data_IF_363803364698
#
_entry.id   IF_363803364698
#
_cell.length_a   1.000
_cell.length_b   1.000
_cell.length_c   1.000
_cell.angle_alpha   90.00
_cell.angle_beta   90.00
_cell.angle_gamma   90.00
#
_symmetry.space_group_name_H-M   'P 1'
#
loop_
_entity.id
_entity.type
_entity.pdbx_description
1 polymer ?
#
# COMPACT_ATOMS: atom_id res chain seq x y z
N UNK A 1 9.91 -20.80 -6.84
CA UNK A 1 8.17 -20.61 -6.71
C UNK A 1 7.51 -21.35 -5.89
N UNK A 2 6.71 -20.16 -4.76
CA UNK A 2 6.05 -21.41 -3.83
C UNK A 2 4.44 -21.32 -4.32
N UNK A 3 4.19 -20.09 -4.80
CA UNK A 3 2.45 -19.61 -5.27
C UNK A 3 2.84 -18.23 -5.82
N UNK A 4 1.24 -18.09 -6.36
CA UNK A 4 1.08 -16.84 -6.34
C UNK A 4 -0.17 -16.11 -5.79
N UNK A 5 -0.33 -15.25 -5.33
CA UNK A 5 -1.23 -14.59 -4.42
C UNK A 5 -2.29 -13.88 -5.09
N UNK A 6 -3.64 -13.68 -4.67
CA UNK A 6 -5.03 -12.86 -5.17
C UNK A 6 -3.53 -11.46 -5.33
N UNK A 7 -4.78 -11.50 -7.18
CA UNK A 7 -4.61 -9.74 -7.69
C UNK A 7 -4.67 -9.19 -6.95
N UNK A 8 -4.04 -7.84 -6.68
CA UNK A 8 -3.84 -6.55 -5.85
C UNK A 8 -3.72 -5.60 -6.73
N UNK A 9 -4.71 -4.11 -6.40
CA UNK A 9 -4.97 -3.19 -7.04
C UNK A 9 -3.89 -1.82 -6.52
N UNK A 10 -3.22 -1.47 -7.32
CA UNK A 10 -2.62 0.05 -6.58
C UNK A 10 -3.44 1.41 -6.62
N UNK A 11 -2.65 2.10 -5.66
CA UNK A 11 -3.28 3.29 -5.80
C UNK A 11 -3.71 4.09 -7.22
N UNK A 12 -2.79 3.85 -8.20
CA UNK A 12 -2.70 4.30 -9.20
C UNK A 12 -3.75 3.10 -10.22
N UNK A 13 -4.41 2.43 -9.22
CA UNK A 13 -5.27 1.53 -11.01
C UNK A 13 -4.25 0.64 -11.58
N UNK A 14 -3.41 0.09 -11.09
CA UNK A 14 -2.86 -0.78 -11.63
C UNK A 14 -2.74 -2.39 -10.66
N UNK A 15 -3.14 -3.29 -12.10
CA UNK A 15 -3.14 -4.48 -11.57
C UNK A 15 -1.66 -5.46 -11.07
N UNK A 16 -1.95 -5.99 -10.25
CA UNK A 16 -0.45 -6.79 -9.50
C UNK A 16 -0.75 -7.76 -9.05
N UNK A 17 0.65 -8.78 -9.30
CA UNK A 17 0.31 -10.38 -9.32
C UNK A 17 1.39 -10.73 -8.19
N UNK A 18 1.26 -10.86 -6.92
CA UNK A 18 2.50 -11.05 -6.20
C UNK A 18 2.82 -12.52 -6.43
N UNK A 19 4.31 -13.00 -6.88
CA UNK A 19 4.49 -14.00 -6.51
C UNK A 19 5.45 -14.53 -5.37
N UNK A 20 5.20 -15.22 -5.03
CA UNK A 20 6.19 -15.46 -2.84
C UNK A 20 7.33 -16.81 -4.14
N UNK A 21 8.45 -16.86 -3.60
CA UNK A 21 9.30 -17.67 -3.91
C UNK A 21 10.21 -17.68 -2.75
N UNK A 22 10.59 -19.22 -2.54
CA UNK A 22 11.65 -20.03 -1.43
C UNK A 22 13.11 -19.20 -1.70
N UNK A 23 13.78 -18.57 -1.42
CA UNK A 23 15.41 -18.78 -0.77
C UNK A 23 15.67 -19.45 -0.49
N UNK A 24 16.16 -20.69 -1.14
CA UNK A 24 17.05 -22.11 -0.23
C UNK A 24 18.29 -21.99 -0.18
N UNK A 25 19.01 -21.15 -0.92
CA UNK A 25 20.34 -21.08 -0.91
C UNK A 25 20.83 -19.51 -0.29
N UNK A 26 20.51 -19.13 0.99
CA UNK A 26 20.62 -18.04 2.22
C UNK A 26 22.02 -16.92 1.91
N UNK A 27 23.27 -18.19 0.95
CA UNK A 27 24.84 -17.12 0.77
C UNK A 27 24.48 -16.14 -0.60
N UNK A 28 23.60 -16.52 -1.51
CA UNK A 28 23.44 -15.46 -2.43
C UNK A 28 23.68 -14.05 -2.13
N UNK A 29 22.91 -13.60 -0.83
CA UNK A 29 22.27 -12.60 0.04
C UNK A 29 23.72 -11.92 0.25
N UNK A 30 25.03 -12.66 0.33
CA UNK A 30 26.34 -12.20 0.50
C UNK A 30 26.73 -11.20 -0.33
N UNK A 31 26.64 -11.47 -1.65
CA UNK A 31 26.89 -11.21 -2.79
C UNK A 31 25.97 -9.78 -3.37
N UNK A 32 24.86 -9.21 -3.04
CA UNK A 32 23.68 -8.76 -3.22
C UNK A 32 24.29 -7.27 -2.64
N UNK A 33 24.08 -6.86 -4.28
CA UNK A 33 24.49 -5.41 -4.50
C UNK A 33 23.32 -4.55 -5.16
N UNK A 34 23.13 -3.10 -4.32
CA UNK A 34 22.18 -2.37 -4.66
C UNK A 34 22.39 -1.44 -5.93
N UNK A 35 21.27 -1.97 -7.11
CA UNK A 35 21.75 -1.70 -8.73
C UNK A 35 21.79 0.16 -8.61
N UNK A 36 22.98 0.57 -8.94
CA UNK A 36 22.99 1.94 -8.81
C UNK A 36 21.96 2.43 -9.83
N UNK A 37 21.66 3.97 -9.00
CA UNK A 37 20.58 4.80 -9.84
C UNK A 37 19.20 4.45 -9.63
N UNK A 38 18.51 3.28 -9.12
CA UNK A 38 17.65 2.89 -8.91
C UNK A 38 17.20 1.42 -7.80
N UNK A 39 17.89 1.59 -6.96
CA UNK A 39 17.97 0.92 -5.78
C UNK A 39 18.93 1.50 -4.47
N UNK A 40 18.31 2.29 -3.78
CA UNK A 40 18.79 2.84 -2.16
C UNK A 40 19.87 2.11 -1.60
N UNK A 41 18.71 1.04 -0.68
CA UNK A 41 19.20 0.11 0.02
C UNK A 41 18.49 -1.30 -0.45
N UNK A 42 19.19 -2.08 0.45
CA UNK A 42 18.58 -3.42 0.11
C UNK A 42 18.78 -3.98 1.95
N UNK A 43 16.93 -4.36 2.06
CA UNK A 43 17.15 -5.27 3.32
C UNK A 43 16.55 -6.15 3.77
N UNK A 44 16.34 -6.60 5.14
CA UNK A 44 15.47 -7.52 5.15
C UNK A 44 14.18 -7.17 6.18
N UNK A 45 13.53 -8.13 6.60
CA UNK A 45 12.13 -7.70 7.56
C UNK A 45 11.95 -8.79 8.24
N UNK A 46 11.48 -9.08 9.33
CA UNK A 46 10.87 -10.40 9.86
C UNK A 46 9.31 -10.31 9.80
N UNK A 47 8.97 -11.13 8.30
CA UNK A 47 7.76 -11.70 8.23
C UNK A 47 6.56 -11.35 9.08
N UNK A 48 7.04 -12.44 9.92
CA UNK A 48 6.19 -12.29 11.45
C UNK A 48 6.07 -10.91 12.01
N UNK A 49 6.69 -10.03 11.87
CA UNK A 49 6.74 -8.97 12.43
C UNK A 49 5.18 -8.00 11.88
N UNK A 50 5.09 -8.53 10.47
CA UNK A 50 3.78 -7.63 10.19
C UNK A 50 2.66 -8.13 10.59
N UNK A 51 2.40 -9.02 11.42
CA UNK A 51 1.34 -9.87 12.04
C UNK A 51 1.69 -9.25 13.76
N UNK A 52 2.94 -9.28 14.29
CA UNK A 52 3.27 -8.93 15.45
C UNK A 52 4.17 -7.65 15.59
N UNK A 53 3.87 -6.19 15.19
CA UNK A 53 5.29 -5.35 15.48
C UNK A 53 6.07 -5.33 16.73
N UNK A 54 5.94 -6.23 17.67
CA UNK A 54 6.74 -6.12 18.75
C UNK A 54 8.01 -6.80 18.35
N UNK A 55 7.99 -7.84 17.18
CA UNK A 55 8.86 -8.37 16.81
C UNK A 55 10.12 -8.12 16.47
N UNK A 56 9.50 -6.74 15.72
CA UNK A 56 10.84 -5.99 15.36
C UNK A 56 10.92 -4.69 15.93
N UNK A 57 11.20 -4.81 17.61
CA UNK A 57 10.96 -3.60 18.12
C UNK A 57 12.67 -3.39 18.56
N UNK A 58 14.01 -4.07 17.79
CA UNK A 58 14.92 -4.20 18.00
C UNK A 58 15.42 -3.36 16.65
N UNK A 59 14.86 -3.22 15.38
CA UNK A 59 15.08 -2.52 14.45
C UNK A 59 15.25 -0.96 14.72
N UNK A 60 16.04 -0.10 14.15
CA UNK A 60 16.32 0.73 14.49
C UNK A 60 15.80 1.96 12.66
N UNK A 61 14.84 2.52 13.02
CA UNK A 61 14.99 3.42 12.08
C UNK A 61 14.96 4.75 12.50
N UNK A 62 14.77 5.73 12.21
CA UNK A 62 14.35 7.43 12.21
C UNK A 62 12.79 7.26 11.81
N UNK A 63 12.14 6.99 12.92
CA UNK A 63 10.72 6.78 12.84
C UNK A 63 9.82 7.97 12.74
N UNK A 64 9.32 8.63 11.56
CA UNK A 64 8.19 9.67 11.40
C UNK A 64 7.14 9.90 12.14
N UNK A 65 6.65 8.90 12.55
CA UNK A 65 5.24 8.53 13.64
C UNK A 65 5.36 8.36 14.56
N UNK A 66 3.86 8.98 15.22
CA UNK A 66 4.04 8.84 16.92
C UNK A 66 3.70 7.63 17.16
N UNK A 67 2.93 6.65 16.74
CA UNK A 67 3.18 5.04 17.28
C UNK A 67 4.35 4.63 16.71
N UNK A 68 4.94 3.55 18.10
CA UNK A 68 6.53 3.66 17.73
C UNK A 68 6.89 2.30 17.00
N UNK A 69 6.32 1.36 16.43
CA UNK A 69 6.03 0.18 15.99
C UNK A 69 5.33 -0.17 14.78
N UNK A 70 4.24 0.69 14.33
CA UNK A 70 3.38 0.08 14.07
C UNK A 70 2.10 1.34 13.96
N UNK A 71 2.30 2.27 12.85
CA UNK A 71 1.46 3.08 12.02
C UNK A 71 0.18 2.57 11.41
N UNK A 72 -1.26 3.51 11.05
CA UNK A 72 -1.89 3.45 10.49
C UNK A 72 -2.76 5.02 9.85
N UNK A 73 -2.89 5.22 8.59
CA UNK A 73 -3.96 5.97 8.31
C UNK A 73 -5.46 5.58 7.56
N UNK A 74 -6.70 5.70 8.20
CA UNK A 74 -7.75 5.59 7.13
C UNK A 74 -7.72 6.93 6.26
N UNK A 75 -7.95 6.25 4.59
CA UNK A 75 -8.34 7.66 3.81
C UNK A 75 -9.25 6.92 2.45
N UNK A 76 -9.71 8.11 1.96
CA UNK A 76 -10.58 7.04 0.47
C UNK A 76 -10.23 6.68 -0.06
N UNK A 77 -10.60 5.77 -0.61
CA UNK A 77 -9.62 5.20 -2.24
C UNK A 77 -10.82 4.05 -2.80
N UNK A 78 -11.09 4.46 -4.32
CA UNK A 78 -12.07 3.70 -5.10
C UNK A 78 -13.89 3.75 -4.56
N UNK A 79 -13.47 5.12 -3.60
CA UNK A 79 -15.34 5.11 -2.68
C UNK A 79 -14.81 4.87 -1.39
N UNK A 80 -15.04 3.48 -0.58
CA UNK A 80 -14.89 3.55 0.39
C UNK A 80 -13.55 3.42 1.35
N UNK A 81 -13.49 3.63 2.55
CA UNK A 81 -12.22 3.85 3.13
C UNK A 81 -11.43 2.58 2.82
N UNK A 82 -10.03 3.12 3.00
CA UNK A 82 -8.88 2.85 2.42
C UNK A 82 -7.31 2.50 3.97
N UNK A 83 -7.58 1.49 4.84
CA UNK A 83 -6.19 1.45 5.91
C UNK A 83 -5.06 1.12 5.17
N UNK A 84 -4.13 2.24 5.46
CA UNK A 84 -2.51 2.46 4.64
C UNK A 84 -2.04 2.09 5.88
N UNK A 85 -1.52 0.87 6.07
CA UNK A 85 -0.32 0.37 7.03
C UNK A 85 0.84 1.44 6.71
N UNK A 86 1.31 1.23 8.26
CA UNK A 86 2.43 1.12 8.00
C UNK A 86 3.57 0.61 8.94
N UNK A 87 4.99 0.23 8.96
CA UNK A 87 5.46 -0.96 9.72
C UNK A 87 6.83 -0.18 9.78
N UNK A 88 7.55 0.24 11.01
CA UNK A 88 9.18 0.38 11.01
C UNK A 88 9.79 -0.58 10.60
N UNK A 89 10.66 -0.36 9.58
CA UNK A 89 11.95 -1.22 9.42
C UNK A 89 13.10 -0.97 9.63
N UNK A 90 14.08 -1.33 9.46
CA UNK A 90 15.52 -0.86 9.38
C UNK A 90 16.31 -0.15 8.24
N UNK A 91 15.51 0.20 7.20
CA UNK A 91 15.77 1.00 6.35
C UNK A 91 15.15 2.19 5.54
N UNK A 92 13.28 1.23 5.60
CA UNK A 92 12.28 2.74 5.26
C UNK A 92 10.74 2.19 5.83
N UNK A 93 9.76 2.77 6.55
CA UNK A 93 8.65 2.15 6.70
C UNK A 93 8.08 1.27 5.64
N UNK A 94 7.76 0.38 5.97
CA UNK A 94 7.00 -0.97 5.13
C UNK A 94 5.89 -0.28 4.92
N UNK A 95 4.96 -0.13 3.80
CA UNK A 95 3.95 1.03 4.35
C UNK A 95 3.21 0.50 2.56
N UNK A 96 1.30 0.46 2.62
CA UNK A 96 0.85 1.20 1.36
C UNK A 96 0.85 -0.68 0.21
N UNK A 97 0.89 -0.63 -0.81
CA UNK A 97 0.12 -1.85 -1.44
C UNK A 97 1.48 -2.91 -0.69
N UNK A 98 2.94 -2.49 -0.80
CA UNK A 98 4.19 -3.36 -0.11
C UNK A 98 3.38 -4.01 1.29
N UNK A 99 3.04 -2.84 1.79
CA UNK A 99 2.64 -3.77 3.58
C UNK A 99 1.29 -4.68 3.42
N UNK A 100 0.36 -4.39 2.17
CA UNK A 100 -0.96 -5.26 1.92
C UNK A 100 -0.43 -6.75 1.75
N UNK A 101 0.41 -7.02 0.77
CA UNK A 101 0.84 -7.82 0.14
C UNK A 101 1.82 -8.85 1.29
N UNK A 102 2.54 -8.20 2.08
CA UNK A 102 3.32 -8.96 2.79
C UNK A 102 2.37 -9.58 4.05
N UNK A 103 1.47 -8.51 4.35
CA UNK A 103 0.42 -8.79 5.87
C UNK A 103 -0.17 -9.77 4.99
N UNK A 104 -0.83 -9.74 3.85
CA UNK A 104 -1.70 -11.10 3.33
C UNK A 104 -0.26 -12.46 2.64
N UNK A 105 0.67 -12.35 2.75
CA UNK A 105 1.60 -13.47 2.47
C UNK A 105 1.72 -13.81 4.17
N UNK A 106 2.00 -13.15 5.31
CA UNK A 106 2.25 -13.72 6.59
C UNK A 106 1.14 -14.18 6.95
N UNK A 107 0.11 -13.68 6.78
CA UNK A 107 -1.28 -14.31 7.76
C UNK A 107 -1.26 -15.81 7.29
N UNK A 108 -1.43 -16.10 5.61
CA UNK A 108 -0.91 -17.35 5.25
C UNK A 108 0.30 -18.44 5.86
N UNK A 109 1.20 -17.88 5.92
CA UNK A 109 2.05 -18.50 6.27
C UNK A 109 2.42 -18.93 7.54
N UNK A 110 1.90 -17.97 8.61
CA UNK A 110 1.59 -18.01 10.19
C UNK A 110 0.33 -19.03 9.95
N UNK A 111 -0.36 -18.69 9.34
CA UNK A 111 -2.27 -19.48 9.80
C UNK A 111 -2.38 -18.41 10.66
N UNK A 112 -2.25 -16.72 10.84
CA UNK A 112 -2.37 -16.26 11.86
C UNK A 112 -3.00 -14.83 11.52
N UNK A 113 -4.04 -14.34 12.16
CA UNK A 113 -3.88 -12.91 11.98
C UNK A 113 -3.25 -11.71 12.85
N UNK A 114 -3.03 -10.50 12.49
CA UNK A 114 -2.70 -9.47 12.84
C UNK A 114 -3.12 -9.22 14.60
N UNK A 115 -2.37 -9.05 15.49
CA UNK A 115 -2.47 -8.49 16.72
C UNK A 115 -3.48 -6.91 16.68
N UNK A 116 -3.32 -6.33 15.52
CA UNK A 116 -4.27 -5.11 14.83
C UNK A 116 -5.38 -5.22 14.37
N UNK A 117 -6.34 -4.36 14.04
CA UNK A 117 -7.11 -4.14 13.24
C UNK A 117 -6.75 -3.96 11.76
N UNK A 118 -6.56 -5.18 11.14
CA UNK A 118 -6.75 -4.97 9.48
C UNK A 118 -7.21 -4.40 8.81
N UNK A 119 -8.11 -4.37 8.86
CA UNK A 119 -9.26 -3.55 7.93
C UNK A 119 -9.87 -2.19 8.24
N UNK A 120 -9.80 -1.11 7.78
CA UNK A 120 -10.95 0.37 7.61
C UNK A 120 -12.10 -0.29 7.25
N UNK A 121 -13.47 0.48 8.76
CA UNK A 121 -14.25 1.21 8.19
C UNK A 121 -15.22 0.70 6.68
N UNK A 122 -15.15 -0.69 6.29
CA UNK A 122 -16.49 -0.85 5.03
C UNK A 122 -14.82 -1.05 4.10
N UNK A 123 -13.31 -1.52 4.47
CA UNK A 123 -13.13 -1.47 2.86
C UNK A 123 -12.91 -2.63 2.44
N UNK A 124 -12.79 -2.44 1.39
CA UNK A 124 -13.04 -3.45 0.27
C UNK A 124 -12.01 -4.78 0.41
N UNK A 125 -12.20 -6.04 0.34
CA UNK A 125 -11.08 -6.81 0.85
C UNK A 125 -11.05 -7.87 -0.08
N UNK A 126 -11.74 -8.28 -0.59
CA UNK A 126 -11.64 -9.13 -2.07
C UNK A 126 -11.32 -8.49 -3.43
N UNK A 127 -9.95 -9.28 -4.37
CA UNK A 127 -10.08 -8.31 -5.18
C UNK A 127 -11.16 -7.94 -6.80
N UNK A 128 -12.57 -9.25 -6.47
CA UNK A 128 -13.31 -8.67 -7.24
C UNK A 128 -13.94 -7.47 -6.62
N UNK A 129 -14.25 -7.48 -5.48
CA UNK A 129 -14.75 -6.04 -4.92
C UNK A 129 -13.94 -4.73 -5.46
N UNK A 130 -12.96 -5.30 -5.24
CA UNK A 130 -11.86 -3.67 -5.34
C UNK A 130 -11.83 -3.16 -6.93
N UNK A 131 -12.04 -4.56 -7.86
CA UNK A 131 -11.98 -4.35 -9.06
C UNK A 131 -13.24 -3.99 -9.49
N UNK A 132 -14.68 -4.19 -9.37
CA UNK A 132 -16.02 -3.94 -9.41
C UNK A 132 -15.47 -2.12 -9.18
N UNK A 133 -15.07 -1.51 -8.14
CA UNK A 133 -14.93 -0.11 -7.49
C UNK A 133 -14.01 0.48 -8.09
N UNK A 134 -12.98 -0.28 -8.72
CA UNK A 134 -12.03 0.26 -10.16
C UNK A 134 -13.49 0.58 -11.55
N UNK A 135 -13.85 -0.47 -12.34
CA UNK A 135 -14.44 -0.35 -13.25
C UNK A 135 -15.84 1.11 -13.02
N UNK A 136 -16.27 0.68 -12.22
CA UNK A 136 -17.61 1.69 -11.40
C UNK A 136 -16.71 3.12 -11.59
N UNK A 137 -15.49 3.55 -10.93
CA UNK A 137 -14.84 4.63 -10.49
C UNK A 137 -14.73 5.38 -12.09
N UNK A 138 -14.24 4.13 -13.33
CA UNK A 138 -13.68 4.50 -14.75
C UNK A 138 -15.02 4.96 -15.24
N UNK A 139 -16.18 4.53 -14.84
CA UNK A 139 -17.50 4.52 -15.85
C UNK A 139 -18.19 6.23 -15.67
N UNK A 140 -18.09 6.36 -14.23
CA UNK A 140 -18.50 7.83 -13.59
C UNK A 140 -17.54 8.52 -14.00
N UNK A 141 -16.10 8.36 -14.53
CA UNK A 141 -15.61 9.64 -14.63
C UNK A 141 -15.67 10.14 -15.88
N UNK A 142 -15.84 8.47 -16.95
CA UNK A 142 -16.23 8.71 -18.31
C UNK A 142 -18.02 9.82 -18.76
N UNK A 143 -18.80 9.69 -17.68
CA UNK A 143 -20.22 10.31 -17.61
C UNK A 143 -19.69 11.87 -17.37
N UNK A 144 -18.98 12.14 -16.85
CA UNK A 144 -19.06 13.82 -16.28
C UNK A 144 -19.21 14.51 -17.49
N UNK A 145 -19.94 15.42 -17.90
CA UNK A 145 -20.36 16.20 -18.53
C UNK A 145 -19.13 17.48 -18.55
N UNK A 146 -18.57 17.71 -19.84
CA UNK A 146 -17.57 18.65 -19.86
C UNK A 146 -18.03 19.84 -19.07
N UNK A 147 -17.06 20.75 -18.68
CA UNK A 147 -17.57 21.59 -17.98
C UNK A 147 -18.30 23.08 -18.98
N UNK A 148 -19.29 23.62 -18.65
CA UNK A 148 -19.50 24.74 -19.67
C UNK A 148 -18.32 25.91 -19.66
N UNK A 149 -18.18 26.41 -21.19
CA UNK A 149 -17.18 27.42 -21.21
C UNK A 149 -17.53 28.72 -20.68
N UNK A 150 -17.15 29.04 -19.84
CA UNK A 150 -17.43 29.85 -18.47
C UNK A 150 -17.58 31.68 -19.19
N UNK A 151 -18.91 31.72 -19.39
CA UNK A 151 -19.56 33.36 -19.15
C UNK A 151 -18.41 34.14 -19.03
N UNK A 152 -17.58 34.58 -19.33
CA UNK A 152 -16.69 36.01 -18.70
C UNK A 152 -17.61 36.87 -18.73
N UNK A 153 -18.20 37.48 -17.96
CA UNK A 153 -18.72 38.77 -17.75
C UNK A 153 -18.27 40.14 -17.99
N UNK A 154 -17.99 41.15 -18.65
CA UNK A 154 -17.29 42.27 -18.80
C UNK A 154 -17.32 42.85 -17.57
N UNK A 155 -16.46 42.96 -16.04
CA UNK A 155 -17.00 43.92 -15.39
C UNK A 155 -16.77 45.63 -16.24
N UNK A 156 -18.14 46.23 -16.32
CA UNK A 156 -17.57 47.39 -16.51
C UNK A 156 -17.32 48.58 -15.24
N UNK A 157 -16.18 48.99 -15.03
CA UNK A 157 -15.52 49.65 -13.77
C UNK A 157 -16.16 51.26 -14.15
N UNK A 158 -16.84 51.71 -14.17
CA UNK A 158 -17.07 53.44 -14.30
C UNK A 158 -16.43 53.98 -13.15
N UNK A 159 -15.87 54.65 -13.64
CA UNK A 159 -14.66 55.83 -12.86
C UNK A 159 -15.59 57.12 -12.87
N UNK A 160 -15.71 57.24 -10.83
CA UNK A 160 -16.45 58.55 -11.04
C UNK A 160 -14.46 59.10 -10.32
#
# INVERSE_FOLDING_TARGET
MLCTLDPFVSQHKVIVMPVVALLDDVSILDGLRAAPGEVAHIFDHPLEALLDPELARDEKLDWPYEAELYNFTDGPWLGPMYRMHRFRSTASPVKGLTADILLATAGIAYAREPVFQRWGPGQLRTYAEVQRAVEATAVARSSQPMPSPGHVTPTTTVRA
#
